data_IF_012726911033
#
_entry.id   IF_012726911033
#
_cell.length_a   1.000
_cell.length_b   1.000
_cell.length_c   1.000
_cell.angle_alpha   90.00
_cell.angle_beta   90.00
_cell.angle_gamma   90.00
#
_symmetry.space_group_name_H-M   'P 1'
#
loop_
_entity.id
_entity.type
_entity.pdbx_description
1 polymer ?
#
# COMPACT_ATOMS: atom_id res chain seq x y z
N UNK A 1 39.82 29.52 21.23
CA UNK A 1 39.43 27.95 21.69
C UNK A 1 37.69 28.44 20.50
N UNK A 2 38.07 27.96 19.09
CA UNK A 2 37.10 27.98 18.61
C UNK A 2 36.02 26.88 18.76
N UNK A 3 34.51 27.37 19.03
CA UNK A 3 33.55 26.26 19.38
C UNK A 3 32.90 26.30 17.52
N UNK A 4 33.25 25.92 16.86
CA UNK A 4 32.50 24.76 15.77
C UNK A 4 31.23 25.12 15.98
N UNK A 5 30.73 25.76 15.45
CA UNK A 5 29.00 25.61 15.12
C UNK A 5 28.95 24.37 13.89
N UNK A 6 28.80 23.23 14.52
CA UNK A 6 28.41 21.64 13.85
C UNK A 6 27.28 22.03 13.48
N UNK A 7 26.56 22.67 12.27
CA UNK A 7 25.12 22.57 11.97
C UNK A 7 25.40 21.11 11.54
N UNK A 8 24.34 20.15 11.90
CA UNK A 8 24.16 19.25 11.55
C UNK A 8 24.12 18.97 9.88
N UNK A 9 24.85 19.29 8.74
CA UNK A 9 24.83 19.55 7.45
C UNK A 9 24.48 18.16 6.66
N UNK A 10 23.39 17.12 7.20
CA UNK A 10 22.89 16.37 6.67
C UNK A 10 21.70 16.60 6.35
N UNK A 11 21.35 17.02 5.42
CA UNK A 11 19.79 17.05 4.58
C UNK A 11 19.49 15.81 4.29
N UNK A 12 20.26 14.32 5.19
CA UNK A 12 19.28 13.50 4.87
C UNK A 12 17.96 13.33 5.72
N UNK A 13 17.29 14.00 5.41
CA UNK A 13 15.53 14.48 5.74
C UNK A 13 15.04 13.04 5.83
N UNK A 14 14.12 12.74 6.48
CA UNK A 14 13.18 11.28 6.83
C UNK A 14 13.16 10.45 5.63
N UNK A 15 13.26 11.07 4.36
CA UNK A 15 13.22 9.99 3.11
C UNK A 15 14.67 8.78 3.45
N UNK A 16 15.63 9.22 4.15
CA UNK A 16 16.37 8.02 4.16
C UNK A 16 16.35 6.58 5.07
N UNK A 17 15.15 6.68 5.37
CA UNK A 17 14.80 5.64 6.36
C UNK A 17 13.57 4.92 6.03
N UNK A 18 13.14 5.00 4.98
CA UNK A 18 12.24 3.98 4.23
C UNK A 18 13.30 3.03 3.82
N UNK A 19 12.73 2.07 4.20
CA UNK A 19 13.22 0.59 3.71
C UNK A 19 13.00 0.64 1.75
N UNK A 20 14.13 0.00 1.43
CA UNK A 20 13.68 0.06 -0.05
C UNK A 20 12.54 -1.16 -0.83
N UNK A 21 11.58 -1.29 -0.22
CA UNK A 21 10.65 -2.04 -0.52
C UNK A 21 9.71 -1.82 -1.88
N UNK A 22 10.26 -2.52 -2.34
CA UNK A 22 9.79 -2.93 -3.87
C UNK A 22 8.87 -4.05 -3.91
N UNK A 23 8.05 -4.61 -2.75
CA UNK A 23 6.94 -5.41 -2.96
C UNK A 23 6.96 -5.30 -1.49
N UNK A 24 5.05 -5.27 -1.80
CA UNK A 24 4.47 -5.35 -0.51
C UNK A 24 3.93 -7.03 -0.55
N UNK A 25 3.55 -8.12 0.04
CA UNK A 25 2.50 -8.97 0.69
C UNK A 25 2.23 -8.57 1.70
N UNK A 26 0.72 -8.39 1.70
CA UNK A 26 0.13 -8.67 2.39
C UNK A 26 -0.80 -10.06 2.94
N UNK A 27 -0.96 -10.51 4.57
CA UNK A 27 -2.15 -11.30 4.70
C UNK A 27 -2.91 -10.86 5.00
N UNK A 28 -4.54 -10.48 4.38
CA UNK A 28 -5.58 -10.61 4.89
C UNK A 28 -6.33 -11.49 5.61
N UNK A 29 -5.66 -11.13 7.27
CA UNK A 29 -6.69 -12.00 8.00
C UNK A 29 -7.38 -11.21 8.80
N UNK A 30 -8.94 -11.41 9.71
CA UNK A 30 -9.47 -11.10 10.14
C UNK A 30 -9.43 -10.11 11.13
N UNK A 31 -8.16 -9.23 11.07
CA UNK A 31 -7.58 -8.21 12.34
C UNK A 31 -6.98 -6.94 10.90
N UNK A 32 -7.42 -7.60 9.77
CA UNK A 32 -7.21 -6.33 8.51
C UNK A 32 -7.91 -5.54 7.81
N UNK A 33 -7.97 -4.31 7.80
CA UNK A 33 -8.86 -3.56 6.83
C UNK A 33 -7.96 -2.98 5.50
N UNK A 34 -8.95 -2.79 4.93
CA UNK A 34 -8.70 -2.60 3.22
C UNK A 34 -7.87 -1.34 3.28
N UNK A 35 -9.12 -0.36 4.04
CA UNK A 35 -8.47 1.08 4.01
C UNK A 35 -7.30 1.57 4.27
N UNK A 36 -6.88 0.62 5.73
CA UNK A 36 -5.36 0.87 5.91
C UNK A 36 -4.70 0.69 5.42
N UNK A 37 -4.95 -0.72 4.05
CA UNK A 37 -3.59 -1.11 3.65
C UNK A 37 -3.54 -0.01 2.09
N UNK A 38 -4.88 0.67 1.95
CA UNK A 38 -4.60 1.70 0.82
C UNK A 38 -4.26 2.71 0.95
N UNK A 39 -4.15 3.29 2.32
CA UNK A 39 -3.60 4.25 2.90
C UNK A 39 -1.94 4.06 2.86
N UNK A 40 -1.76 2.66 3.48
CA UNK A 40 -0.51 2.59 3.56
C UNK A 40 -0.04 2.62 1.75
N UNK A 41 -0.15 1.55 0.69
CA UNK A 41 -0.15 2.09 -0.27
C UNK A 41 0.22 3.14 -1.06
N UNK A 42 -0.26 3.96 -0.91
CA UNK A 42 -0.58 5.08 -1.40
C UNK A 42 0.34 6.45 -0.51
N UNK A 43 1.03 6.39 0.83
CA UNK A 43 1.73 6.74 1.27
C UNK A 43 3.43 6.88 0.45
N UNK A 44 3.42 5.06 -0.20
CA UNK A 44 4.10 4.43 -0.31
C UNK A 44 4.37 4.50 -1.48
N UNK A 45 3.61 4.59 -2.43
CA UNK A 45 3.37 4.76 -4.12
C UNK A 45 3.80 6.19 -4.64
N UNK A 46 3.58 7.33 -3.38
CA UNK A 46 3.50 8.71 -3.72
C UNK A 46 5.09 9.40 -3.18
N UNK A 47 5.98 8.71 -2.51
CA UNK A 47 7.16 9.50 -2.12
C UNK A 47 7.83 9.63 -2.78
N UNK A 48 7.67 11.03 -3.21
CA UNK A 48 8.41 11.79 -4.75
C UNK A 48 10.05 11.59 -4.30
N UNK A 49 10.63 11.38 -5.05
CA UNK A 49 12.19 11.30 -4.99
C UNK A 49 12.48 12.57 -4.39
N UNK A 50 13.66 12.08 -3.00
CA UNK A 50 13.78 13.11 -2.67
C UNK A 50 15.42 13.43 -3.37
N UNK A 51 15.17 14.29 -4.02
CA UNK A 51 16.40 15.00 -5.30
C UNK A 51 17.98 15.13 -4.73
N UNK A 52 18.12 14.56 -3.42
CA UNK A 52 19.23 15.00 -2.69
C UNK A 52 20.34 13.38 -3.36
N UNK A 53 21.43 13.93 -4.58
CA UNK A 53 22.04 13.39 -5.46
C UNK A 53 21.84 12.12 -5.96
N UNK A 54 20.70 11.97 -6.68
CA UNK A 54 20.42 10.87 -7.78
C UNK A 54 20.18 9.35 -6.93
N UNK A 55 19.67 9.26 -5.50
CA UNK A 55 19.41 8.12 -4.87
C UNK A 55 17.80 8.25 -5.04
N UNK A 56 17.74 7.75 -5.96
CA UNK A 56 15.69 7.94 -5.99
C UNK A 56 15.50 6.67 -5.00
N UNK A 57 14.20 7.42 -4.29
CA UNK A 57 13.53 6.40 -3.45
C UNK A 57 13.02 5.34 -3.92
N UNK A 58 13.33 3.77 -3.87
CA UNK A 58 12.13 2.75 -4.16
C UNK A 58 10.92 2.91 -4.03
N UNK A 59 10.60 2.87 -5.47
CA UNK A 59 8.98 2.96 -6.07
C UNK A 59 8.31 2.02 -5.83
N UNK A 60 7.15 1.50 -4.74
CA UNK A 60 6.73 0.61 -4.52
C UNK A 60 6.03 0.19 -6.00
N UNK A 61 6.78 -0.76 -6.64
CA UNK A 61 6.24 -1.69 -7.97
C UNK A 61 5.31 -2.70 -7.62
N UNK A 62 5.36 -3.51 -6.33
CA UNK A 62 3.95 -4.82 -6.46
C UNK A 62 3.94 -4.84 -5.27
N UNK A 63 2.37 -5.11 -5.09
CA UNK A 63 1.14 -5.59 -4.02
C UNK A 63 0.52 -6.45 -3.86
N UNK A 64 0.31 -6.71 -3.15
CA UNK A 64 -0.33 -8.50 -3.02
C UNK A 64 -1.10 -8.24 -1.95
N UNK A 65 -2.44 -8.96 -2.08
CA UNK A 65 -3.45 -8.82 -0.84
C UNK A 65 -3.78 -10.49 -1.18
N UNK A 66 -3.89 -11.03 -0.04
CA UNK A 66 -4.07 -12.71 0.12
C UNK A 66 -4.47 -12.45 1.25
N UNK A 67 -5.42 -13.48 0.58
CA UNK A 67 -6.78 -13.37 1.28
C UNK A 67 -7.11 -15.17 1.63
N UNK A 68 -7.54 -14.65 2.96
CA UNK A 68 -7.41 -16.28 4.14
C UNK A 68 -8.72 -16.32 4.55
N UNK A 69 -9.07 -15.20 5.31
CA UNK A 69 -9.97 -15.24 6.20
C UNK A 69 -12.15 -14.36 4.94
N UNK A 70 -12.82 -15.11 5.32
CA UNK A 70 -14.41 -15.04 4.51
C UNK A 70 -14.59 -13.38 4.80
N UNK A 71 -14.02 -13.08 6.08
CA UNK A 71 -14.66 -11.96 6.93
C UNK A 71 -13.36 -11.18 7.47
N UNK A 72 -13.51 -9.96 7.36
CA UNK A 72 -12.14 -8.36 7.48
C UNK A 72 -12.47 -8.32 8.79
N UNK A 73 -11.45 -7.28 9.22
CA UNK A 73 -11.45 -6.54 10.70
C UNK A 73 -12.85 -5.80 11.21
N UNK A 74 -13.24 -5.15 9.87
CA UNK A 74 -14.51 -4.69 9.88
C UNK A 74 -15.70 -5.36 9.77
N UNK A 75 -15.52 -7.11 9.99
CA UNK A 75 -16.73 -7.40 9.88
C UNK A 75 -17.67 -8.20 8.32
N UNK A 76 -16.92 -6.74 7.37
CA UNK A 76 -17.63 -7.35 5.99
C UNK A 76 -16.93 -8.52 5.45
N UNK A 77 -17.59 -9.09 4.64
CA UNK A 77 -17.10 -10.19 3.36
C UNK A 77 -16.28 -9.94 3.18
N UNK A 78 -14.84 -10.57 2.96
CA UNK A 78 -13.50 -9.84 2.60
C UNK A 78 -13.62 -9.72 0.63
N UNK A 79 -14.82 -10.07 -0.26
CA UNK A 79 -14.74 -9.85 -1.31
C UNK A 79 -15.82 -8.59 -1.49
N UNK A 80 -16.35 -8.02 -0.90
CA UNK A 80 -16.92 -6.59 -0.12
C UNK A 80 -15.99 -5.65 0.00
N UNK A 81 -15.84 -4.74 -0.79
CA UNK A 81 -15.01 -3.50 -0.66
C UNK A 81 -15.87 -2.16 -0.69
N UNK A 82 -15.96 -1.52 -0.09
CA UNK A 82 -16.69 0.38 -0.86
C UNK A 82 -16.06 0.60 -1.44
N UNK A 83 -17.01 1.28 -2.22
CA UNK A 83 -16.60 1.87 -3.74
C UNK A 83 -15.13 2.52 -3.50
N UNK A 84 -15.02 3.64 -2.39
CA UNK A 84 -14.39 4.84 -2.51
C UNK A 84 -12.64 4.26 -2.32
N UNK A 85 -12.71 2.67 -1.74
CA UNK A 85 -11.48 1.87 -1.34
C UNK A 85 -11.06 0.92 -2.38
N UNK A 86 -12.27 0.36 -3.30
CA UNK A 86 -11.61 -0.05 -4.81
C UNK A 86 -10.92 1.11 -5.92
N UNK A 87 -11.91 2.07 -5.89
CA UNK A 87 -11.05 3.25 -6.65
C UNK A 87 -9.93 3.43 -6.30
N UNK A 88 -9.05 3.58 -5.20
CA UNK A 88 -8.44 3.96 -4.45
C UNK A 88 -7.16 3.11 -4.90
N UNK A 89 -7.49 1.57 -5.07
CA UNK A 89 -6.49 0.52 -5.77
C UNK A 89 -6.72 0.21 -7.08
N UNK A 90 -7.97 1.05 -7.41
CA UNK A 90 -7.57 1.08 -9.17
C UNK A 90 -6.60 2.27 -9.61
N UNK A 91 -6.71 4.22 -9.16
CA UNK A 91 -5.93 4.49 -9.06
C UNK A 91 -4.81 4.43 -8.73
N UNK A 92 -4.27 3.74 -7.61
CA UNK A 92 -2.82 3.04 -7.35
C UNK A 92 -2.16 2.24 -8.83
N UNK A 93 -3.01 1.46 -9.21
CA UNK A 93 -2.53 0.46 -10.35
C UNK A 93 -2.59 1.42 -11.87
N UNK A 94 -3.50 2.39 -11.95
CA UNK A 94 -3.48 3.59 -13.07
C UNK A 94 -1.72 3.75 -12.72
N UNK A 95 -1.49 4.50 -11.92
CA UNK A 95 0.09 4.82 -11.52
C UNK A 95 1.44 3.92 -11.45
N UNK A 96 0.79 2.69 -12.31
CA UNK A 96 2.04 1.77 -12.06
C UNK A 96 2.17 0.69 -10.80
N UNK A 97 1.27 0.58 -9.81
CA UNK A 97 1.55 -0.46 -9.24
C UNK A 97 1.34 -1.56 -9.62
N UNK A 98 1.77 -2.49 -9.54
CA UNK A 98 1.45 -3.95 -9.95
C UNK A 98 0.39 -4.79 -8.87
N UNK A 99 -0.67 -4.23 -8.47
CA UNK A 99 -1.30 -4.56 -7.22
C UNK A 99 -2.77 -5.62 -8.39
N UNK A 100 -2.31 -6.96 -6.95
CA UNK A 100 -3.68 -8.10 -7.58
C UNK A 100 -3.91 -8.67 -6.18
N UNK A 101 -4.80 -10.08 -6.55
CA UNK A 101 -5.08 -10.56 -4.88
C UNK A 101 -4.88 -12.09 -4.84
N UNK A 102 -4.38 -12.86 -4.02
CA UNK A 102 -4.41 -14.23 -4.02
C UNK A 102 -5.47 -14.68 -3.13
N UNK A 103 -6.46 -15.71 -4.03
CA UNK A 103 -7.50 -16.05 -3.10
C UNK A 103 -7.24 -17.62 -3.22
N UNK A 104 -7.27 -18.47 -2.06
CA UNK A 104 -7.38 -19.77 -2.29
C UNK A 104 -6.29 -20.70 -3.15
N UNK A 105 -4.97 -19.55 -2.91
CA UNK A 105 -3.52 -19.72 -3.62
C UNK A 105 -3.40 -19.33 -5.33
N UNK A 106 -5.00 -18.61 -5.81
CA UNK A 106 -4.52 -18.17 -7.33
C UNK A 106 -5.02 -16.81 -7.61
N UNK A 107 -4.07 -16.39 -7.93
CA UNK A 107 -3.56 -15.03 -8.70
C UNK A 107 -5.08 -14.58 -9.01
N UNK A 108 -6.16 -13.24 -8.78
CA UNK A 108 -6.73 -12.63 -9.39
C UNK A 108 -6.71 -11.69 -9.36
N UNK A 109 -7.30 -10.31 -10.49
CA UNK A 109 -7.21 -8.99 -10.53
C UNK A 109 -8.60 -8.73 -9.84
N UNK A 110 -8.30 -6.93 -9.34
CA UNK A 110 -9.03 -6.57 -8.01
C UNK A 110 -10.40 -6.68 -8.77
N UNK A 111 -11.10 -6.07 -10.55
CA UNK A 111 -12.13 -6.88 -10.69
C UNK A 111 -12.93 -8.32 -11.15
N UNK A 112 -11.79 -9.41 -11.01
CA UNK A 112 -12.58 -10.11 -10.50
C UNK A 112 -12.62 -11.12 -9.23
N UNK A 113 -11.97 -10.20 -8.04
CA UNK A 113 -12.07 -11.04 -6.55
C UNK A 113 -13.21 -9.79 -6.14
N UNK A 114 -13.32 -8.75 -5.96
CA UNK A 114 -13.94 -7.84 -5.26
C UNK A 114 -15.51 -6.88 -5.90
N UNK A 115 -16.42 -7.19 -5.29
CA UNK A 115 -17.62 -6.86 -5.12
C UNK A 115 -17.81 -5.03 -4.27
N UNK A 116 -17.62 -4.24 -5.62
CA UNK A 116 -17.55 -2.94 -4.74
C UNK A 116 -19.19 -2.42 -4.92
N UNK A 117 -18.62 -1.43 -3.57
CA UNK A 117 -19.71 -1.02 -3.40
C UNK A 117 -20.30 -1.20 -1.75
N UNK A 118 -21.96 -0.86 -1.12
CA UNK A 118 -22.12 -1.56 0.06
C UNK A 118 -22.45 -2.79 0.15
N UNK A 119 -22.32 -3.58 1.24
CA UNK A 119 -22.00 -5.06 1.35
C UNK A 119 -23.91 -5.05 1.88
N UNK A 120 -24.75 -5.59 1.03
CA UNK A 120 -25.99 -5.87 1.20
C UNK A 120 -26.27 -6.39 2.09
N UNK A 121 -27.18 -6.42 3.65
CA UNK A 121 -27.04 -7.51 4.54
C UNK A 121 -28.24 -8.57 3.58
N UNK A 122 -28.15 -9.57 3.72
CA UNK A 122 -29.02 -10.83 3.30
C UNK A 122 -29.80 -11.06 4.17
#
# INVERSE_FOLDING_TARGET
>A
MDLLTHKPDHAAGLCCLLPNLTSIRLTVHSAFSYEAFLDLLSSRCHVGACDAGGVGLAQLRKAVLITWAAVTASGRRAYYLPQQTFEGFRGLRKSGLDLYVISGGTKRSLKEYFSPGEEKDD
#
